data_IF_091606138092
#
_entry.id   IF_091606138092
#
_cell.length_a   1.000
_cell.length_b   1.000
_cell.length_c   1.000
_cell.angle_alpha   90.00
_cell.angle_beta   90.00
_cell.angle_gamma   90.00
#
_symmetry.space_group_name_H-M   'P 1'
#
loop_
_entity.id
_entity.type
_entity.pdbx_description
1 polymer ?
#
# COMPACT_ATOMS: atom_id res chain seq x y z
N UNK A 1 28.01 19.61 34.41
CA UNK A 1 27.68 18.03 35.08
C UNK A 1 27.20 17.03 34.13
N UNK A 2 25.59 17.50 34.18
CA UNK A 2 24.65 16.30 32.95
C UNK A 2 25.07 16.47 32.09
N UNK A 3 25.75 17.54 31.39
CA UNK A 3 25.77 16.97 29.43
C UNK A 3 26.54 16.46 29.50
N UNK A 4 28.04 16.63 30.38
CA UNK A 4 29.05 15.64 29.92
C UNK A 4 29.22 14.39 30.50
N UNK A 5 28.38 13.90 31.11
CA UNK A 5 27.54 12.19 31.69
C UNK A 5 26.92 12.11 30.52
N UNK A 6 25.89 12.81 29.90
CA UNK A 6 25.00 12.28 28.78
C UNK A 6 25.70 12.07 27.60
N UNK A 7 26.93 12.74 27.06
CA UNK A 7 27.83 12.40 25.97
C UNK A 7 28.85 11.25 26.42
N UNK A 8 29.21 11.04 27.21
CA UNK A 8 30.10 10.17 27.76
C UNK A 8 29.20 8.57 27.55
N UNK A 9 28.09 8.66 27.84
CA UNK A 9 27.06 8.04 28.09
C UNK A 9 26.28 7.30 26.49
N UNK A 10 26.45 8.49 24.97
CA UNK A 10 26.28 8.57 24.10
C UNK A 10 27.54 7.74 23.18
N UNK A 11 28.81 8.23 24.06
CA UNK A 11 29.76 7.63 23.06
C UNK A 11 30.02 6.30 23.27
N UNK A 12 29.09 5.86 23.96
CA UNK A 12 29.21 3.99 24.47
C UNK A 12 28.27 3.48 23.68
N UNK A 13 27.63 3.64 23.18
CA UNK A 13 26.45 2.82 22.37
C UNK A 13 27.14 2.96 20.73
N UNK A 14 27.60 1.70 20.37
CA UNK A 14 27.79 1.18 19.09
C UNK A 14 26.34 1.49 17.92
N UNK A 15 25.29 2.28 18.46
CA UNK A 15 24.64 2.42 17.98
C UNK A 15 24.40 3.78 17.31
N UNK A 16 24.12 4.44 16.12
CA UNK A 16 23.63 5.46 15.52
C UNK A 16 22.87 6.18 16.65
N UNK A 17 22.86 7.57 16.98
CA UNK A 17 21.80 8.28 17.59
C UNK A 17 20.43 7.89 16.89
N UNK A 18 19.09 8.10 18.21
CA UNK A 18 18.02 7.67 17.85
C UNK A 18 17.54 8.64 16.65
N UNK A 19 17.52 8.42 15.24
CA UNK A 19 16.95 9.23 14.21
C UNK A 19 15.56 9.78 14.90
N UNK A 20 15.31 10.63 14.79
CA UNK A 20 13.39 11.66 14.96
C UNK A 20 13.00 10.74 13.13
N UNK A 21 12.52 10.04 13.80
CA UNK A 21 12.96 8.51 12.59
C UNK A 21 11.16 9.08 11.57
N UNK A 22 10.45 10.38 11.49
CA UNK A 22 9.51 10.27 10.46
C UNK A 22 10.42 10.30 8.91
N UNK A 23 11.80 10.26 8.92
CA UNK A 23 12.33 10.51 8.12
C UNK A 23 12.24 9.75 7.19
N UNK A 24 12.84 8.51 7.83
CA UNK A 24 12.53 6.94 6.33
C UNK A 24 11.37 6.79 6.10
N UNK A 25 10.38 7.30 6.78
CA UNK A 25 8.96 6.97 6.05
C UNK A 25 8.70 8.27 5.30
N UNK A 26 9.11 9.15 5.28
CA UNK A 26 8.65 10.64 4.45
C UNK A 26 10.26 9.95 3.13
N UNK A 27 10.80 9.83 3.18
CA UNK A 27 12.16 9.35 2.44
C UNK A 27 11.59 7.88 1.39
N UNK A 28 11.15 7.07 2.05
CA UNK A 28 10.69 6.11 1.29
C UNK A 28 9.49 6.61 0.44
N UNK A 29 8.06 7.08 0.96
CA UNK A 29 7.04 7.54 0.48
C UNK A 29 7.38 9.46 -0.92
N UNK A 30 8.85 9.68 -0.43
CA UNK A 30 8.81 10.58 -1.68
C UNK A 30 9.99 10.13 -2.75
N UNK A 31 11.00 9.37 -2.24
CA UNK A 31 12.20 8.85 -3.18
C UNK A 31 11.51 7.45 -3.52
N UNK A 32 10.96 6.28 -3.53
CA UNK A 32 10.37 5.01 -3.73
C UNK A 32 9.01 5.35 -4.40
N UNK A 33 8.32 5.54 -3.31
CA UNK A 33 6.40 5.14 -3.11
C UNK A 33 5.85 6.22 -4.12
N UNK A 34 6.37 7.49 -4.63
CA UNK A 34 5.64 8.65 -5.59
C UNK A 34 5.81 7.47 -6.77
N UNK A 35 6.82 7.23 -7.40
CA UNK A 35 7.44 6.16 -8.35
C UNK A 35 6.85 4.98 -8.57
N UNK A 36 6.47 4.36 -7.94
CA UNK A 36 6.04 3.08 -7.74
C UNK A 36 3.97 3.02 -8.13
N UNK A 37 3.72 4.00 -7.30
CA UNK A 37 1.92 4.06 -7.42
C UNK A 37 1.71 4.14 -9.07
N UNK A 38 2.23 5.44 -9.97
CA UNK A 38 1.89 5.02 -11.64
C UNK A 38 2.02 4.09 -12.13
N UNK A 39 2.83 3.08 -11.74
CA UNK A 39 3.37 1.51 -12.51
C UNK A 39 2.89 0.55 -11.84
N UNK A 40 1.83 0.62 -10.50
CA UNK A 40 1.84 -0.50 -10.10
C UNK A 40 0.00 -0.94 -10.82
N UNK A 41 0.58 -2.22 -11.17
CA UNK A 41 -0.65 -3.25 -12.00
C UNK A 41 -1.70 -3.47 -11.10
N UNK A 42 -2.84 -3.53 -11.42
CA UNK A 42 -3.92 -4.51 -10.35
C UNK A 42 -3.92 -6.04 -10.76
N UNK A 43 -3.67 -6.58 -9.44
CA UNK A 43 -3.26 -7.67 -9.53
C UNK A 43 -4.41 -8.94 -10.22
N UNK A 44 -5.63 -8.67 -10.67
CA UNK A 44 -7.32 -8.99 -11.08
C UNK A 44 -6.79 -8.96 -12.46
N UNK A 45 -6.74 -7.68 -13.15
CA UNK A 45 -6.59 -7.64 -14.73
C UNK A 45 -5.10 -7.74 -15.78
N UNK A 46 -4.26 -7.03 -14.89
CA UNK A 46 -2.97 -6.77 -15.05
C UNK A 46 -2.42 -5.72 -15.52
N UNK A 47 -3.68 -4.77 -15.56
CA UNK A 47 -3.82 -3.36 -16.05
C UNK A 47 -2.93 -2.49 -15.19
N UNK A 48 -2.53 -1.32 -15.42
CA UNK A 48 -2.03 -0.04 -14.42
C UNK A 48 -3.26 0.41 -13.82
N UNK A 49 -3.51 0.65 -12.37
CA UNK A 49 -4.64 1.14 -11.56
C UNK A 49 -4.83 2.10 -11.90
N UNK A 50 -4.16 3.27 -11.80
CA UNK A 50 -4.43 4.91 -12.11
C UNK A 50 -4.75 5.39 -13.50
N UNK A 51 -4.37 3.98 -14.31
CA UNK A 51 -4.75 4.70 -15.87
C UNK A 51 -6.50 4.88 -16.12
N UNK A 52 -7.49 4.05 -15.19
CA UNK A 52 -8.40 3.94 -15.16
C UNK A 52 -9.19 5.08 -13.93
N UNK A 53 -8.73 5.99 -13.15
CA UNK A 53 -8.97 6.52 -12.59
C UNK A 53 -8.81 7.86 -12.54
N UNK A 54 -7.97 8.33 -13.63
CA UNK A 54 -7.81 9.64 -14.02
C UNK A 54 -8.58 9.71 -15.39
N UNK A 55 -9.69 10.26 -14.82
CA UNK A 55 -10.69 11.62 -15.63
C UNK A 55 -9.25 12.63 -16.33
N UNK A 56 -9.86 13.05 -18.17
CA UNK A 56 -9.00 13.71 -18.11
C UNK A 56 -9.91 14.88 -18.26
N UNK A 57 -11.03 15.62 -17.82
CA UNK A 57 -11.66 16.85 -16.68
C UNK A 57 -11.82 15.90 -15.53
N UNK A 58 -10.79 17.57 -14.74
CA UNK A 58 -11.31 16.50 -12.96
C UNK A 58 -12.59 17.30 -12.63
N UNK A 59 -13.47 17.43 -13.26
CA UNK A 59 -14.85 17.54 -12.68
C UNK A 59 -15.68 16.47 -12.93
N UNK A 60 -15.21 15.70 -13.87
CA UNK A 60 -15.77 14.25 -13.93
C UNK A 60 -15.34 12.98 -12.89
N UNK A 61 -16.33 12.92 -11.86
CA UNK A 61 -16.03 11.57 -11.11
C UNK A 61 -15.30 10.12 -11.35
N UNK A 62 -14.35 9.72 -11.07
CA UNK A 62 -13.66 8.82 -11.82
C UNK A 62 -14.72 7.54 -11.80
N UNK A 63 -14.90 6.69 -12.75
CA UNK A 63 -15.83 5.64 -13.13
C UNK A 63 -15.55 4.34 -12.33
N UNK A 64 -13.88 4.44 -11.48
CA UNK A 64 -13.44 3.29 -10.40
C UNK A 64 -12.68 4.10 -9.58
N UNK A 65 -11.99 3.41 -8.34
CA UNK A 65 -11.24 3.67 -7.39
C UNK A 65 -9.90 2.45 -7.75
N UNK A 66 -9.27 3.31 -7.05
CA UNK A 66 -7.68 2.01 -6.79
C UNK A 66 -7.82 1.81 -5.13
N UNK A 67 -7.84 0.70 -4.82
CA UNK A 67 -8.15 -0.33 -4.01
C UNK A 67 -6.66 -0.84 -3.31
N UNK A 68 -6.76 -1.06 -2.45
CA UNK A 68 -5.18 -1.56 -2.10
C UNK A 68 -5.80 -2.48 -0.84
N UNK A 69 -5.51 -3.79 -1.00
CA UNK A 69 -5.54 -5.36 -0.23
C UNK A 69 -4.66 -5.08 1.20
N UNK A 70 -5.13 -5.76 2.20
CA UNK A 70 -4.16 -6.04 3.38
C UNK A 70 -2.94 -6.95 2.79
N UNK A 71 -2.90 -7.55 1.88
CA UNK A 71 -1.72 -8.47 1.45
C UNK A 71 -0.77 -7.26 0.31
N UNK A 72 -0.75 -6.09 1.15
CA UNK A 72 -0.07 -4.53 0.00
C UNK A 72 -0.44 -4.88 -1.80
N UNK A 73 -1.28 -5.82 -2.54
CA UNK A 73 -1.52 -5.48 -3.44
C UNK A 73 -2.31 -4.62 -3.91
N UNK A 74 -2.64 -4.05 -4.83
CA UNK A 74 -3.51 -2.99 -5.80
C UNK A 74 -4.35 -3.71 -6.45
N UNK A 75 -5.74 -3.29 -6.59
CA UNK A 75 -6.90 -3.23 -7.25
C UNK A 75 -7.99 -2.08 -8.05
N UNK A 76 -8.05 -2.13 -9.23
CA UNK A 76 -9.02 -1.35 -9.22
C UNK A 76 -10.37 -1.72 -8.72
N UNK A 77 -11.43 -0.87 -8.29
CA UNK A 77 -12.68 -1.37 -7.40
C UNK A 77 -13.27 -1.73 -7.80
N UNK A 78 -13.71 -2.13 -9.28
CA UNK A 78 -14.30 -2.86 -9.56
C UNK A 78 -14.27 -4.36 -9.69
N UNK A 79 -12.47 -4.51 -10.26
CA UNK A 79 -11.97 -6.03 -10.35
C UNK A 79 -12.16 -6.29 -8.83
N UNK A 80 -11.68 -5.56 -7.68
CA UNK A 80 -11.83 -6.19 -6.37
C UNK A 80 -13.26 -6.33 -5.93
N UNK A 81 -14.08 -5.59 -6.34
CA UNK A 81 -15.58 -6.17 -6.46
C UNK A 81 -16.00 -7.09 -6.97
N UNK A 82 -15.72 -7.59 -7.87
CA UNK A 82 -16.15 -8.72 -8.73
C UNK A 82 -15.31 -9.83 -8.13
N UNK A 83 -14.00 -9.33 -7.52
CA UNK A 83 -13.42 -10.87 -6.62
C UNK A 83 -13.56 -11.28 -5.69
N UNK A 84 -14.37 -10.22 -4.87
CA UNK A 84 -14.81 -10.73 -3.69
C UNK A 84 -15.77 -10.99 -3.53
N UNK A 85 -16.94 -11.31 -4.66
CA UNK A 85 -18.46 -11.68 -4.73
C UNK A 85 -18.57 -12.36 -5.80
N UNK A 86 -17.56 -12.67 -6.28
CA UNK A 86 -18.08 -13.43 -7.47
C UNK A 86 -17.60 -15.20 -6.85
N UNK A 87 -18.10 -16.39 -7.07
CA UNK A 87 -17.88 -17.54 -6.63
C UNK A 87 -16.65 -18.20 -6.89
N UNK A 88 -16.20 -18.81 -6.68
CA UNK A 88 -15.90 -19.72 -4.95
C UNK A 88 -15.66 -18.44 -3.99
N UNK A 89 -16.24 -18.23 -2.77
CA UNK A 89 -16.14 -17.38 -1.52
C UNK A 89 -14.76 -17.90 -0.89
N UNK A 90 -14.32 -16.53 -0.80
CA UNK A 90 -12.60 -16.88 -0.51
C UNK A 90 -11.26 -16.54 -1.30
N UNK A 91 -11.21 -15.77 -1.44
CA UNK A 91 -10.12 -15.94 -3.11
C UNK A 91 -9.22 -15.56 -2.11
N UNK A 92 -8.36 -16.12 -2.59
CA UNK A 92 -6.64 -16.04 -2.79
C UNK A 92 -6.31 -14.94 -3.55
N UNK A 93 -5.18 -13.66 -3.60
CA UNK A 93 -4.07 -13.11 -4.49
C UNK A 93 -4.22 -13.61 -5.15
N UNK A 94 -4.73 -13.50 -6.89
CA UNK A 94 -4.33 -13.77 -7.94
C UNK A 94 -3.14 -13.72 -8.80
N UNK A 95 -2.26 -12.71 -7.57
CA UNK A 95 -1.04 -12.50 -8.22
C UNK A 95 -0.05 -13.47 -7.26
N UNK A 96 0.87 -13.99 -8.43
CA UNK A 96 1.96 -15.25 -8.61
C UNK A 96 2.50 -15.19 -7.47
N UNK A 97 3.31 -14.88 -6.40
CA UNK A 97 3.82 -14.77 -5.82
C UNK A 97 3.24 -14.53 -4.08
N UNK A 98 1.85 -13.81 -4.10
CA UNK A 98 1.43 -13.70 -2.61
C UNK A 98 0.39 -15.33 -2.49
N UNK A 99 -0.63 -15.27 -3.39
CA UNK A 99 -1.63 -16.81 -2.79
C UNK A 99 -2.30 -16.38 -1.01
N UNK A 100 -2.27 -15.34 -0.74
CA UNK A 100 -2.78 -15.03 0.38
C UNK A 100 -4.06 -14.31 0.51
N UNK A 101 -4.94 -15.14 1.17
CA UNK A 101 -6.20 -14.34 1.74
C UNK A 101 -6.66 -12.87 1.07
N UNK A 102 -7.44 -12.48 0.29
CA UNK A 102 -7.47 -10.99 0.50
C UNK A 102 -8.36 -10.83 1.42
N UNK A 103 -7.87 -9.46 2.20
CA UNK A 103 -8.78 -8.69 3.12
C UNK A 103 -8.84 -6.93 2.61
N UNK A 104 -10.06 -6.31 3.21
CA UNK A 104 -9.84 -5.43 2.76
C UNK A 104 -11.22 -4.66 3.71
N UNK A 105 -10.75 -3.21 4.06
CA UNK A 105 -11.63 -2.74 4.71
C UNK A 105 -13.31 -2.46 4.39
N UNK A 106 -13.43 -2.71 2.60
CA UNK A 106 -14.98 -2.54 2.61
C UNK A 106 -16.09 -3.91 2.72
N UNK A 107 -15.13 -5.12 3.11
CA UNK A 107 -15.38 -5.95 2.81
C UNK A 107 -14.71 -6.53 4.26
N UNK A 108 -15.91 -6.76 5.20
CA UNK A 108 -15.67 -7.20 6.66
C UNK A 108 -15.67 -8.70 6.91
N UNK A 109 -15.96 -9.35 5.99
CA UNK A 109 -16.66 -11.01 5.88
C UNK A 109 -16.75 -11.36 4.58
N UNK A 110 -16.50 -12.41 4.15
CA UNK A 110 -17.31 -13.12 2.57
C UNK A 110 -18.42 -12.96 2.54
N UNK A 111 -18.51 -12.03 1.08
CA UNK A 111 -20.15 -11.47 1.34
C UNK A 111 -20.28 -12.78 0.59
N UNK A 112 -22.07 -13.51 1.66
CA UNK A 112 -22.58 -14.47 1.38
C UNK A 112 -23.63 -14.19 0.37
#
# INVERSE_FOLDING_TARGET
QKQAALEKAMSQHKQPPPILSVYPVTDFLTSKFIHLVPNMKCSSCGKRVLANIVSDDPTTPSEDTAERAYCGHWFHGSCLDKLMTTPPFGMSCPDKDCGWRIYHNKYTRDQK
#
